data_IF_245277467329
#
_entry.id   IF_245277467329
#
_cell.length_a   1.000
_cell.length_b   1.000
_cell.length_c   1.000
_cell.angle_alpha   90.00
_cell.angle_beta   90.00
_cell.angle_gamma   90.00
#
_symmetry.space_group_name_H-M   'P 1'
#
loop_
_entity.id
_entity.type
_entity.pdbx_description
1 polymer ?
#
# COMPACT_ATOMS: atom_id res chain seq x y z
N UNK A 1 -16.24 -23.54 8.39
CA UNK A 1 -16.59 -21.92 7.79
C UNK A 1 -15.57 -20.85 9.17
N UNK A 2 -14.28 -20.76 7.88
CA UNK A 2 -13.57 -19.71 8.20
C UNK A 2 -13.75 -18.23 8.47
N UNK A 3 -13.25 -17.97 9.88
CA UNK A 3 -13.79 -16.69 10.44
C UNK A 3 -12.48 -15.73 10.53
N UNK A 4 -12.88 -14.77 9.49
CA UNK A 4 -12.32 -13.77 8.99
C UNK A 4 -12.20 -12.18 10.15
N UNK A 5 -11.04 -11.63 10.63
CA UNK A 5 -11.06 -10.78 11.61
C UNK A 5 -10.79 -9.55 10.91
N UNK A 6 -11.69 -8.52 10.91
CA UNK A 6 -11.38 -7.35 10.22
C UNK A 6 -10.47 -5.95 11.59
N UNK A 7 -10.00 -5.35 10.69
CA UNK A 7 -9.30 -4.79 11.22
C UNK A 7 -9.68 -3.17 11.04
N UNK A 8 -9.39 -1.86 12.15
CA UNK A 8 -9.98 -0.26 11.42
C UNK A 8 -8.75 0.45 12.33
N UNK A 9 -7.90 0.84 11.07
CA UNK A 9 -6.83 2.13 12.00
C UNK A 9 -7.05 3.45 11.59
N UNK A 10 -6.50 3.83 12.50
CA UNK A 10 -6.52 5.74 12.49
C UNK A 10 -5.18 6.09 12.31
N UNK A 11 -4.13 6.72 11.42
CA UNK A 11 -2.43 7.08 11.67
C UNK A 11 -3.06 8.67 11.33
N UNK A 12 -2.39 9.50 12.10
CA UNK A 12 -2.25 10.48 12.09
C UNK A 12 -0.73 11.23 12.40
N UNK A 13 -0.62 12.52 11.67
CA UNK A 13 0.53 13.48 12.12
C UNK A 13 1.10 13.29 10.63
N UNK A 14 2.48 13.55 10.72
CA UNK A 14 3.28 13.54 9.61
C UNK A 14 3.51 12.31 8.52
N UNK A 15 3.92 12.48 7.76
CA UNK A 15 4.45 11.02 7.00
C UNK A 15 5.27 9.83 7.85
N UNK A 16 6.04 10.43 8.08
CA UNK A 16 7.08 9.82 9.21
C UNK A 16 6.23 9.06 10.34
N UNK A 17 5.28 10.25 11.19
CA UNK A 17 4.66 9.77 12.11
C UNK A 17 3.49 8.12 12.02
N UNK A 18 2.90 8.78 10.94
CA UNK A 18 2.12 7.57 10.39
C UNK A 18 2.67 6.36 10.09
N UNK A 19 3.63 6.30 9.24
CA UNK A 19 4.65 5.10 9.27
C UNK A 19 4.92 4.48 10.19
N UNK A 20 5.76 5.41 11.12
CA UNK A 20 5.92 4.81 12.74
C UNK A 20 5.13 4.34 13.47
N UNK A 21 3.78 5.17 12.98
CA UNK A 21 2.66 4.58 14.18
C UNK A 21 2.34 2.74 13.40
N UNK A 22 1.91 3.06 12.37
CA UNK A 22 1.61 1.77 11.44
C UNK A 22 2.82 0.61 11.88
N UNK A 23 4.05 0.92 11.28
CA UNK A 23 4.97 -0.12 11.62
C UNK A 23 5.25 -0.63 13.60
N UNK A 24 4.76 0.32 14.10
CA UNK A 24 4.58 -0.28 15.96
C UNK A 24 3.48 -1.31 16.27
N UNK A 25 2.58 -1.06 15.46
CA UNK A 25 1.30 -1.53 15.34
C UNK A 25 1.77 -3.71 14.68
N UNK A 26 2.22 -3.26 13.49
CA UNK A 26 2.75 -4.27 13.41
C UNK A 26 3.95 -5.28 13.76
N UNK A 27 4.97 -4.60 14.55
CA UNK A 27 6.21 -4.66 15.49
C UNK A 27 5.62 -5.42 17.02
N UNK A 28 4.28 -5.25 17.10
CA UNK A 28 3.79 -5.99 18.36
C UNK A 28 2.97 -7.43 17.97
N UNK A 29 3.37 -7.88 16.58
CA UNK A 29 3.12 -9.61 15.78
C UNK A 29 4.33 -10.03 15.77
N UNK A 30 4.87 -10.66 16.45
CA UNK A 30 6.44 -11.29 15.82
C UNK A 30 6.51 -11.86 14.54
N UNK A 31 5.28 -12.36 14.40
CA UNK A 31 5.35 -13.08 12.68
C UNK A 31 5.46 -11.82 11.99
N UNK A 32 4.63 -10.88 11.93
CA UNK A 32 4.76 -10.24 11.07
C UNK A 32 5.79 -8.87 10.94
N UNK A 33 5.98 -8.80 12.33
CA UNK A 33 7.70 -7.81 12.43
C UNK A 33 8.69 -8.52 11.14
N UNK A 34 8.79 -10.08 11.66
CA UNK A 34 9.55 -10.54 10.81
C UNK A 34 9.77 -10.55 9.14
N UNK A 35 8.25 -10.51 8.94
CA UNK A 35 8.20 -10.75 7.34
C UNK A 35 8.28 -9.24 6.73
N UNK A 36 7.93 -8.30 7.57
CA UNK A 36 8.01 -6.69 6.91
C UNK A 36 9.44 -6.59 7.12
N UNK A 37 10.54 -6.61 8.02
CA UNK A 37 11.55 -6.39 7.79
C UNK A 37 12.63 -7.52 7.57
N UNK A 38 12.40 -8.35 7.06
CA UNK A 38 13.25 -9.56 6.15
C UNK A 38 13.99 -9.06 5.10
N UNK A 39 13.42 -7.96 4.31
CA UNK A 39 13.81 -7.28 2.95
C UNK A 39 13.08 -8.54 1.65
N UNK A 40 13.43 -8.43 0.55
CA UNK A 40 13.35 -9.15 -0.49
C UNK A 40 14.15 -9.35 -1.87
N UNK A 41 14.19 -11.04 -1.71
CA UNK A 41 15.17 -11.02 -2.73
C UNK A 41 15.37 -10.56 -3.72
N UNK A 42 16.76 -10.45 -4.33
CA UNK A 42 16.87 -9.48 -5.41
C UNK A 42 16.38 -7.99 -5.17
N UNK A 43 16.33 -7.18 -4.18
CA UNK A 43 16.02 -5.74 -3.69
C UNK A 43 16.90 -5.81 -2.90
N UNK A 44 18.07 -4.83 -3.54
CA UNK A 44 19.23 -4.58 -2.36
C UNK A 44 19.33 -2.86 -2.78
N UNK A 45 20.56 -1.94 -2.18
CA UNK A 45 20.86 -0.54 -2.28
C UNK A 45 20.54 -0.16 -3.70
N UNK A 46 20.78 -0.54 -4.61
CA UNK A 46 20.57 0.15 -5.51
C UNK A 46 19.41 0.26 -6.03
N UNK A 47 18.23 -0.89 -5.94
CA UNK A 47 17.08 -0.97 -5.96
C UNK A 47 15.89 0.33 -5.37
N UNK A 48 16.19 0.01 -3.95
CA UNK A 48 16.21 0.56 -3.11
C UNK A 48 16.10 2.05 -3.50
N UNK A 49 17.36 2.66 -3.90
CA UNK A 49 17.53 3.96 -4.25
C UNK A 49 16.83 4.66 -5.79
N UNK A 50 16.63 3.83 -6.93
CA UNK A 50 15.51 3.62 -7.69
C UNK A 50 14.25 3.63 -7.15
N UNK A 51 13.96 3.04 -6.67
CA UNK A 51 12.13 3.12 -5.83
C UNK A 51 11.79 4.44 -5.39
N UNK A 52 12.85 4.49 -3.97
CA UNK A 52 13.08 5.90 -3.69
C UNK A 52 13.40 7.16 -4.32
N UNK A 53 13.98 6.96 -5.31
CA UNK A 53 13.52 8.71 -6.44
C UNK A 53 12.39 8.39 -6.53
N UNK A 54 12.01 7.32 -7.66
CA UNK A 54 10.13 7.22 -8.01
C UNK A 54 9.36 7.47 -6.79
N UNK A 55 9.57 7.48 -5.94
CA UNK A 55 8.46 7.94 -4.68
C UNK A 55 8.38 9.07 -4.50
N UNK A 56 9.47 9.78 -4.37
CA UNK A 56 10.12 11.23 -4.53
C UNK A 56 9.33 11.77 -5.13
N UNK A 57 9.24 11.68 -6.54
CA UNK A 57 8.57 12.59 -7.63
C UNK A 57 6.86 12.09 -7.49
N UNK A 58 6.78 10.86 -7.39
CA UNK A 58 5.28 10.55 -7.94
C UNK A 58 4.41 10.38 -6.09
N UNK A 59 5.02 10.08 -5.09
CA UNK A 59 4.63 9.77 -4.10
C UNK A 59 4.97 10.49 -3.04
N UNK A 60 4.85 12.01 -3.28
CA UNK A 60 5.73 12.50 -2.04
C UNK A 60 5.01 12.78 -0.60
N UNK A 61 6.32 11.94 -0.03
CA UNK A 61 5.90 11.63 1.49
C UNK A 61 6.11 10.20 1.65
N UNK A 62 5.70 9.41 0.87
CA UNK A 62 5.95 7.63 1.30
C UNK A 62 7.15 7.37 1.44
N UNK A 63 8.16 8.09 1.51
CA UNK A 63 9.76 7.83 1.07
C UNK A 63 9.95 8.15 2.83
N UNK A 64 9.21 9.13 3.74
CA UNK A 64 9.43 9.37 5.05
C UNK A 64 8.38 8.37 5.91
N UNK A 65 7.06 7.69 5.44
CA UNK A 65 6.38 6.91 5.59
C UNK A 65 7.04 5.74 6.00
N UNK A 66 7.58 5.05 4.61
CA UNK A 66 8.25 4.04 4.85
C UNK A 66 9.89 4.19 5.96
N UNK A 67 10.31 5.07 5.93
CA UNK A 67 11.62 5.43 6.88
C UNK A 67 11.00 5.77 8.34
N UNK A 68 9.80 5.86 8.99
CA UNK A 68 9.10 5.76 10.24
C UNK A 68 8.67 4.33 10.36
N UNK A 69 8.02 3.57 9.25
CA UNK A 69 8.25 2.07 9.35
C UNK A 69 8.90 1.14 9.30
N UNK A 70 10.14 1.70 8.90
CA UNK A 70 11.68 1.09 9.06
C UNK A 70 11.87 0.93 10.82
N UNK A 71 12.10 2.26 10.88
CA UNK A 71 12.41 2.44 12.44
C UNK A 71 11.97 1.92 13.69
N UNK A 72 10.49 1.70 13.71
CA UNK A 72 9.55 1.37 14.42
C UNK A 72 9.71 -0.39 14.24
N UNK A 73 10.44 -0.50 12.95
CA UNK A 73 10.62 -2.14 13.16
C UNK A 73 12.03 -2.54 13.24
N UNK A 74 12.96 -1.57 13.82
CA UNK A 74 14.49 -1.63 13.67
C UNK A 74 15.22 -2.44 12.68
N UNK A 75 14.17 -1.92 11.42
CA UNK A 75 15.76 -2.47 10.38
C UNK A 75 15.73 -1.15 9.35
N UNK A 76 16.68 -1.46 8.49
CA UNK A 76 17.12 -0.47 7.42
C UNK A 76 16.27 -0.26 6.68
N UNK A 77 16.21 1.25 5.79
CA UNK A 77 15.09 1.32 5.52
C UNK A 77 14.37 0.09 4.06
N UNK A 78 15.98 0.14 3.03
CA UNK A 78 15.44 -0.89 2.02
C UNK A 78 15.29 -2.65 2.41
N UNK A 79 15.18 -2.99 3.78
CA UNK A 79 15.22 -3.76 4.37
C UNK A 79 13.17 -4.07 4.23
N UNK A 80 12.60 -2.99 4.21
CA UNK A 80 10.93 -2.81 3.96
C UNK A 80 10.31 -3.49 2.84
N UNK A 81 9.74 -4.64 3.49
CA UNK A 81 8.78 -5.40 2.34
C UNK A 81 8.15 -5.05 1.61
N UNK A 82 7.63 -3.58 1.66
CA UNK A 82 6.96 -2.92 0.61
C UNK A 82 7.88 -2.46 -0.61
N UNK A 83 8.71 -1.84 -0.42
CA UNK A 83 9.53 -1.87 -1.32
C UNK A 83 10.42 -2.83 -2.90
N UNK A 84 9.85 -3.95 -2.20
CA UNK A 84 9.97 -5.39 -3.15
C UNK A 84 8.70 -5.67 -3.46
N UNK A 85 8.04 -4.92 -3.11
CA UNK A 85 6.39 -5.58 -3.34
C UNK A 85 5.49 -4.57 -4.17
N UNK A 86 6.22 -3.46 -5.17
CA UNK A 86 5.68 -2.94 -6.42
C UNK A 86 5.09 -3.83 -7.39
N UNK A 87 5.88 -5.43 -7.40
CA UNK A 87 5.66 -5.58 -8.66
C UNK A 87 4.32 -6.97 -8.24
N UNK A 88 3.82 -6.45 -7.45
CA UNK A 88 2.46 -7.68 -7.14
C UNK A 88 1.26 -7.45 -8.12
N UNK A 89 0.86 -8.94 -9.06
CA UNK A 89 -0.34 -8.59 -10.11
C UNK A 89 -1.07 -8.74 -9.42
N UNK A 90 -2.22 -7.90 -8.39
CA UNK A 90 -3.65 -8.69 -8.00
C UNK A 90 -4.58 -8.55 -9.18
N UNK A 91 -5.54 -9.76 -9.26
CA UNK A 91 -5.82 -9.85 -10.13
C UNK A 91 -7.59 -9.45 -10.11
N UNK A 92 -8.42 -8.40 -10.60
CA UNK A 92 -9.39 -7.35 -9.55
C UNK A 92 -10.30 -7.14 -10.79
N UNK A 93 -11.30 -6.89 -10.63
CA UNK A 93 -12.86 -5.71 -11.10
C UNK A 93 -13.18 -5.00 -10.67
N UNK A 94 -13.46 -4.00 -11.77
CA UNK A 94 -13.98 -2.81 -10.87
C UNK A 94 -15.25 -2.00 -11.72
N UNK A 95 -15.84 -1.31 -10.73
CA UNK A 95 -17.44 -0.74 -10.95
C UNK A 95 -17.31 0.64 -10.88
N UNK A 96 -17.72 1.63 -12.04
CA UNK A 96 -17.97 2.93 -11.26
C UNK A 96 -19.50 2.73 -11.88
N UNK A 97 -20.26 3.82 -11.37
CA UNK A 97 -21.51 4.22 -11.63
C UNK A 97 -22.00 5.59 -11.44
N UNK A 98 -22.90 6.16 -12.29
CA UNK A 98 -22.48 7.48 -12.65
C UNK A 98 -24.09 7.86 -11.84
N UNK A 99 -23.97 8.81 -11.11
CA UNK A 99 -25.08 9.65 -10.37
C UNK A 99 -26.18 9.28 -10.73
N UNK A 100 -26.91 9.25 -12.28
CA UNK A 100 -28.23 9.60 -12.69
C UNK A 100 -28.56 7.42 -13.20
N UNK A 101 -27.17 6.34 -12.59
CA UNK A 101 -27.54 4.88 -12.10
C UNK A 101 -27.92 4.73 -11.19
N UNK A 102 -27.45 5.46 -9.87
CA UNK A 102 -28.28 5.10 -8.47
C UNK A 102 -28.96 6.12 -7.88
N UNK A 103 -29.19 4.99 -7.19
CA UNK A 103 -31.18 5.31 -6.02
C UNK A 103 -30.74 6.72 -5.45
N UNK A 104 -29.39 7.19 -5.08
CA UNK A 104 -28.84 8.25 -4.29
C UNK A 104 -28.39 9.16 -4.98
N UNK A 105 -28.66 9.22 -6.25
CA UNK A 105 -27.76 10.69 -6.95
C UNK A 105 -26.36 10.71 -6.67
N UNK A 106 -25.77 9.77 -6.41
CA UNK A 106 -24.49 10.11 -6.19
C UNK A 106 -23.51 8.75 -6.93
N UNK A 107 -22.33 9.20 -7.03
CA UNK A 107 -21.66 8.25 -7.92
C UNK A 107 -21.12 6.99 -7.22
N UNK A 108 -21.03 6.07 -7.26
CA UNK A 108 -20.47 4.87 -6.73
C UNK A 108 -19.29 3.99 -7.40
N UNK A 109 -18.29 3.76 -6.54
CA UNK A 109 -17.20 2.60 -6.92
C UNK A 109 -17.54 1.72 -6.35
N UNK A 110 -17.04 0.35 -7.21
CA UNK A 110 -17.31 -0.59 -6.41
C UNK A 110 -16.08 -1.67 -7.01
N UNK A 111 -15.54 -2.77 -6.32
CA UNK A 111 -14.16 -3.34 -6.22
C UNK A 111 -14.43 -4.50 -5.89
N UNK A 112 -14.35 -5.57 -6.96
CA UNK A 112 -13.77 -7.18 -6.11
C UNK A 112 -12.53 -7.66 -6.10
N UNK A 113 -11.96 -7.47 -5.17
CA UNK A 113 -10.50 -7.99 -5.16
C UNK A 113 -9.84 -9.65 -5.05
N UNK A 114 -9.23 -10.00 -6.02
CA UNK A 114 -8.64 -11.23 -5.90
C UNK A 114 -7.57 -11.34 -5.76
N UNK A 115 -6.92 -11.78 -4.18
CA UNK A 115 -5.73 -11.88 -4.12
C UNK A 115 -6.20 -13.23 -3.10
N UNK A 116 -4.51 -13.71 -2.59
CA UNK A 116 -4.48 -14.59 -1.46
C UNK A 116 -4.98 -14.03 -0.45
N UNK A 117 -6.18 -15.09 -0.12
CA UNK A 117 -6.37 -14.53 1.78
C UNK A 117 -5.96 -15.07 2.47
N UNK A 118 -4.49 -15.82 2.73
CA UNK A 118 -3.85 -16.04 3.23
C UNK A 118 -2.70 -14.82 3.58
N UNK A 119 -2.56 -14.01 2.46
CA UNK A 119 -2.10 -12.66 2.25
C UNK A 119 -2.17 -11.27 2.79
N UNK A 120 -4.02 -11.06 2.73
CA UNK A 120 -5.04 -10.65 3.20
C UNK A 120 -4.29 -9.75 4.79
N UNK A 121 -4.90 -8.71 4.96
CA UNK A 121 -4.81 -8.45 6.38
C UNK A 121 -5.70 -7.92 6.78
N UNK A 122 -7.18 -7.99 6.36
CA UNK A 122 -8.39 -7.00 5.81
C UNK A 122 -9.03 -5.92 6.99
N UNK A 123 -7.78 -4.93 6.42
CA UNK A 123 -7.60 -3.99 7.77
C UNK A 123 -8.14 -2.36 6.46
N UNK A 124 -8.82 -1.71 6.93
CA UNK A 124 -8.74 0.22 6.64
C UNK A 124 -8.55 0.61 7.61
N UNK A 125 -7.70 1.46 6.95
CA UNK A 125 -6.83 3.04 7.46
C UNK A 125 -7.81 3.37 6.92
N UNK A 126 -7.68 4.84 7.86
CA UNK A 126 -7.95 6.26 7.74
C UNK A 126 -6.90 7.09 8.27
N UNK A 127 -6.09 7.47 7.38
CA UNK A 127 -4.93 8.33 7.19
C UNK A 127 -5.26 10.10 6.86
N UNK A 128 -4.76 10.59 8.38
CA UNK A 128 -4.43 12.15 8.38
C UNK A 128 -2.47 12.66 8.69
N UNK A 129 -2.91 12.76 7.35
CA UNK A 129 -1.54 13.80 7.02
C UNK A 129 -1.61 14.94 7.30
N UNK A 130 -1.10 15.76 7.82
CA UNK A 130 -0.54 17.12 8.19
C UNK A 130 -0.66 17.86 6.16
N UNK A 131 -1.13 18.38 6.03
CA UNK A 131 -0.75 19.17 4.77
C UNK A 131 -1.40 18.65 3.42
N UNK A 132 -2.05 17.68 3.84
CA UNK A 132 -2.38 16.22 2.71
C UNK A 132 -4.29 15.78 2.93
N UNK A 133 -5.07 15.57 1.92
CA UNK A 133 -6.13 15.30 2.38
C UNK A 133 -6.44 14.01 3.20
N UNK A 134 -7.47 13.89 3.82
CA UNK A 134 -8.03 12.77 4.76
C UNK A 134 -8.09 11.88 3.75
N UNK A 135 -7.93 10.84 4.05
CA UNK A 135 -8.14 9.48 3.15
C UNK A 135 -8.75 8.02 3.59
N UNK A 136 -8.93 7.24 3.71
CA UNK A 136 -9.65 6.20 4.00
C UNK A 136 -9.16 5.03 2.79
N UNK A 137 -8.36 3.86 3.40
CA UNK A 137 -8.69 2.84 2.32
C UNK A 137 -8.34 1.52 2.99
N UNK A 138 -8.44 0.53 2.15
CA UNK A 138 -7.94 -0.82 2.64
C UNK A 138 -5.96 -1.14 2.22
N UNK A 139 -5.80 -1.77 3.22
CA UNK A 139 -4.65 -1.56 3.56
C UNK A 139 -3.85 -3.92 2.78
N UNK A 140 -3.19 -3.61 2.04
CA UNK A 140 -2.30 -5.08 1.32
C UNK A 140 -1.40 -5.53 2.24
N UNK A 141 -1.28 -6.49 3.09
CA UNK A 141 0.11 -6.53 3.79
C UNK A 141 0.66 -5.76 4.76
N UNK A 142 -0.83 -5.36 5.06
CA UNK A 142 -0.34 -4.03 6.46
C UNK A 142 0.64 -3.07 5.92
N UNK A 143 0.80 -2.57 4.74
CA UNK A 143 1.11 -1.47 4.08
C UNK A 143 0.67 -0.63 2.71
N UNK A 144 0.83 0.53 2.56
CA UNK A 144 -0.20 0.72 1.07
C UNK A 144 -1.40 1.11 1.46
N UNK A 145 -1.92 0.99 0.29
CA UNK A 145 -3.47 1.31 -0.01
C UNK A 145 -3.57 0.60 -1.32
N UNK A 146 -4.80 -0.21 -1.49
CA UNK A 146 -5.12 -0.67 -2.67
C UNK A 146 -5.77 -0.06 -3.51
N UNK A 147 -7.22 0.30 -3.04
CA UNK A 147 -8.05 1.06 -2.74
C UNK A 147 -7.63 2.37 -1.43
N UNK A 148 -8.63 3.68 -2.03
CA UNK A 148 -8.89 4.87 -1.13
C UNK A 148 -10.09 5.45 -2.06
N UNK A 149 -10.37 6.64 -1.02
CA UNK A 149 -11.55 7.82 -1.09
C UNK A 149 -10.57 8.28 -0.40
N UNK A 150 -10.32 10.13 -1.04
CA UNK A 150 -10.60 11.22 0.05
C UNK A 150 -11.48 11.93 0.42
N UNK A 151 -11.10 12.92 1.56
CA UNK A 151 -12.49 13.73 1.93
C UNK A 151 -13.23 14.48 0.71
N UNK A 152 -12.11 14.79 -0.50
CA UNK A 152 -12.35 15.22 -1.81
C UNK A 152 -13.48 14.59 -2.90
N UNK A 153 -13.64 13.01 -2.33
CA UNK A 153 -14.46 12.17 -2.94
C UNK A 153 -13.16 11.71 -4.26
N UNK A 154 -11.82 12.05 -3.86
CA UNK A 154 -11.60 11.18 -4.92
C UNK A 154 -11.29 9.76 -4.57
N UNK A 155 -11.39 8.91 -5.84
CA UNK A 155 -11.34 7.38 -5.46
C UNK A 155 -10.69 6.76 -6.53
N UNK A 156 -9.47 5.82 -5.87
CA UNK A 156 -8.81 5.22 -6.84
C UNK A 156 -8.83 3.85 -6.34
N UNK A 157 -8.94 2.92 -6.82
CA UNK A 157 -8.89 1.44 -7.06
C UNK A 157 -7.72 1.17 -7.80
N UNK A 158 -7.01 0.34 -7.85
CA UNK A 158 -5.98 -1.23 -7.86
C UNK A 158 -5.93 -2.16 -8.86
N UNK A 159 -6.36 -1.98 -9.87
CA UNK A 159 -5.68 -3.55 -10.95
C UNK A 159 -4.88 -3.93 -11.55
N UNK A 160 -4.13 -5.11 -11.46
CA UNK A 160 -3.36 -5.87 -12.79
C UNK A 160 -4.08 -5.75 -13.86
N UNK A 161 -3.08 -5.00 -14.57
CA UNK A 161 -3.64 -5.32 -16.02
C UNK A 161 -2.75 -6.43 -16.50
N UNK A 162 -3.17 -7.89 -17.90
CA UNK A 162 -2.26 -8.52 -18.11
C UNK A 162 -1.23 -8.61 -19.61
N UNK A 163 -1.25 -7.37 -19.28
CA UNK A 163 -0.41 -6.88 -20.58
C UNK A 163 1.09 -5.81 -19.86
N UNK A 164 2.01 -6.37 -20.51
CA UNK A 164 2.93 -6.12 -20.82
C UNK A 164 3.52 -4.11 -20.37
N UNK A 165 3.64 -3.78 -19.20
CA UNK A 165 3.90 -2.36 -19.18
C UNK A 165 5.15 -2.34 -19.59
N UNK A 166 5.83 -1.44 -20.64
CA UNK A 166 6.92 -1.21 -21.00
C UNK A 166 7.83 -0.49 -19.63
N UNK A 167 9.11 -0.52 -19.67
CA UNK A 167 9.91 -0.32 -18.68
C UNK A 167 9.01 1.36 -18.37
N UNK A 168 8.82 1.45 -17.39
CA UNK A 168 8.75 2.43 -17.12
C UNK A 168 10.32 2.96 -16.96
N UNK A 169 10.50 4.20 -17.56
CA UNK A 169 12.22 4.94 -17.75
C UNK A 169 12.79 4.76 -16.87
N UNK A 170 12.39 4.68 -15.38
CA UNK A 170 13.03 5.02 -14.21
C UNK A 170 13.12 3.53 -13.10
N UNK A 171 12.19 2.48 -14.17
CA UNK A 171 12.04 1.37 -12.99
C UNK A 171 12.17 0.09 -13.79
N UNK A 172 13.53 -0.39 -13.97
CA UNK A 172 13.64 -1.61 -14.71
C UNK A 172 13.07 -2.59 -13.49
N UNK A 173 12.36 -3.69 -13.95
CA UNK A 173 12.04 -4.50 -12.90
C UNK A 173 12.96 -5.61 -12.75
N UNK A 174 13.79 -5.50 -11.56
CA UNK A 174 14.76 -6.84 -11.01
C UNK A 174 14.62 -7.69 -11.96
N UNK A 175 15.10 -8.62 -12.53
CA UNK A 175 15.31 -9.83 -13.31
C UNK A 175 14.88 -10.29 -12.13
N UNK A 176 13.62 -11.18 -12.35
CA UNK A 176 13.21 -12.77 -11.31
C UNK A 176 14.05 -13.70 -11.81
N UNK A 177 15.22 -13.83 -11.33
CA UNK A 177 16.00 -15.04 -11.46
C UNK A 177 15.17 -16.93 -11.41
N UNK A 178 14.80 -17.13 -12.42
CA UNK A 178 13.88 -18.27 -12.75
C UNK A 178 14.29 -19.25 -11.80
#
# INVERSE_FOLDING_TARGET
MKTIHTHALELSGSSYEAGRLLGSRLASVPGLKKRFSSGFPGFGLTQFNQASQCFRRWCPGLTQELAGFADALGCAPEQVLYYGMTWLTPRCSHLALLPSMTASGHPMAARNYEFNDEAEDFTVIKTRITGKYTHIGTSVLGIGRDDGINEMGLTVTLSSSGFPVGPLPEMRRPAVAG
#
